data_IF_400418368392
#
_entry.id   IF_400418368392
#
_cell.length_a   1.000
_cell.length_b   1.000
_cell.length_c   1.000
_cell.angle_alpha   90.00
_cell.angle_beta   90.00
_cell.angle_gamma   90.00
#
_symmetry.space_group_name_H-M   'P 1'
#
loop_
_entity.id
_entity.type
_entity.pdbx_description
1 polymer ?
#
# COMPACT_ATOMS: atom_id res chain seq x y z
N UNK A 1 32.38 -18.93 45.40
CA UNK A 1 33.25 -17.84 45.87
C UNK A 1 32.12 -16.81 45.54
N UNK A 2 31.08 -16.08 46.73
CA UNK A 2 30.56 -15.11 46.34
C UNK A 2 31.83 -13.94 46.02
N UNK A 3 31.35 -13.59 44.51
CA UNK A 3 31.93 -12.43 44.38
C UNK A 3 30.88 -11.17 44.78
N UNK A 4 31.06 -10.57 45.53
CA UNK A 4 30.26 -9.05 46.00
C UNK A 4 30.38 -8.75 45.12
N UNK A 5 29.28 -8.17 43.95
CA UNK A 5 29.35 -7.25 43.10
C UNK A 5 29.34 -5.80 43.68
N UNK A 6 30.46 -4.84 43.85
CA UNK A 6 30.46 -3.51 44.30
C UNK A 6 29.28 -2.73 43.20
N UNK A 7 28.55 -1.93 44.43
CA UNK A 7 26.98 -1.94 43.94
C UNK A 7 27.50 -0.37 43.36
N UNK A 8 26.69 -0.59 42.39
CA UNK A 8 26.64 0.68 41.22
C UNK A 8 26.54 1.96 41.53
N UNK A 9 26.12 2.48 42.88
CA UNK A 9 26.63 3.58 43.16
C UNK A 9 27.96 3.95 43.79
N UNK A 10 28.73 2.78 44.21
CA UNK A 10 30.34 2.80 44.64
C UNK A 10 30.92 3.06 43.07
N UNK A 11 30.98 2.27 42.10
CA UNK A 11 31.28 2.31 40.85
C UNK A 11 31.04 3.63 39.86
N UNK A 12 30.21 4.15 40.53
CA UNK A 12 29.92 5.21 39.23
C UNK A 12 30.44 6.14 40.24
N UNK A 13 30.41 6.62 41.50
CA UNK A 13 31.37 7.35 42.30
C UNK A 13 32.86 7.63 42.04
N UNK A 14 33.42 6.08 41.77
CA UNK A 14 34.89 6.39 41.28
C UNK A 14 35.16 6.25 40.40
N UNK A 15 34.29 6.47 39.17
CA UNK A 15 34.25 6.59 37.96
C UNK A 15 33.72 8.00 37.49
N UNK A 16 33.72 8.58 38.44
CA UNK A 16 32.83 10.28 38.33
C UNK A 16 31.91 10.40 37.07
N UNK A 17 30.59 9.53 37.02
CA UNK A 17 30.04 9.16 36.24
C UNK A 17 28.50 9.97 36.98
N UNK A 18 27.99 10.88 35.26
CA UNK A 18 26.93 11.75 35.73
C UNK A 18 25.38 10.92 35.87
N UNK A 19 24.50 11.42 35.88
CA UNK A 19 23.13 10.53 36.28
C UNK A 19 23.20 9.90 35.17
N UNK A 20 23.16 10.50 33.58
CA UNK A 20 22.81 9.59 32.12
C UNK A 20 23.93 8.58 32.33
N UNK A 21 25.06 8.82 32.39
CA UNK A 21 25.86 7.49 32.44
C UNK A 21 25.85 6.04 33.47
N UNK A 22 25.58 6.63 34.32
CA UNK A 22 25.02 5.72 35.35
C UNK A 22 24.12 4.90 35.12
N UNK A 23 22.88 5.44 34.65
CA UNK A 23 21.73 5.02 33.87
C UNK A 23 22.25 4.16 32.70
N UNK A 24 22.70 4.25 31.82
CA UNK A 24 22.78 4.10 30.50
C UNK A 24 23.59 2.44 30.89
N UNK A 25 25.04 2.57 32.26
CA UNK A 25 25.50 1.42 32.54
C UNK A 25 24.25 0.24 33.09
N UNK A 26 23.75 1.17 33.81
CA UNK A 26 22.71 0.49 34.44
C UNK A 26 21.99 -0.29 33.87
N UNK A 27 21.77 0.10 32.45
CA UNK A 27 21.02 -0.60 31.24
C UNK A 27 21.42 -1.44 30.22
N UNK A 28 22.66 -1.36 30.73
CA UNK A 28 23.78 -2.77 29.70
C UNK A 28 23.93 -3.39 30.77
N UNK A 29 24.34 -3.14 32.25
CA UNK A 29 24.58 -4.41 32.91
C UNK A 29 23.11 -5.36 33.17
N UNK A 30 21.90 -4.93 33.14
CA UNK A 30 20.56 -5.65 33.08
C UNK A 30 20.56 -6.41 31.71
N UNK A 31 20.62 -5.76 30.63
CA UNK A 31 20.87 -6.20 29.36
C UNK A 31 22.06 -7.32 29.60
N UNK A 32 22.96 -7.43 30.25
CA UNK A 32 24.08 -8.78 30.27
C UNK A 32 23.45 -9.71 31.42
N UNK A 33 23.13 -9.32 32.39
CA UNK A 33 22.34 -10.29 33.76
C UNK A 33 21.45 -10.69 33.36
N UNK A 34 20.89 -10.64 32.70
CA UNK A 34 19.40 -11.17 32.50
C UNK A 34 18.52 -11.20 33.69
N UNK A 35 18.86 -10.06 34.37
CA UNK A 35 18.05 -9.85 36.03
C UNK A 35 16.99 -9.11 35.81
N UNK A 36 16.54 -8.62 34.68
CA UNK A 36 15.01 -8.46 34.57
C UNK A 36 14.70 -8.08 32.92
N UNK A 37 13.45 -8.90 32.29
CA UNK A 37 13.23 -8.57 30.92
C UNK A 37 13.08 -6.87 30.93
N UNK A 38 13.31 -5.90 31.86
CA UNK A 38 12.72 -4.74 31.53
C UNK A 38 13.74 -3.98 31.29
N UNK A 39 15.15 -4.00 30.62
CA UNK A 39 16.09 -3.04 29.90
C UNK A 39 15.77 -3.55 28.29
N UNK A 40 15.74 -4.77 28.08
CA UNK A 40 15.34 -4.82 27.15
C UNK A 40 14.15 -4.77 26.40
N UNK A 41 13.42 -5.03 26.93
CA UNK A 41 11.62 -4.21 26.40
C UNK A 41 11.47 -2.93 26.83
N UNK A 42 12.05 -2.52 27.79
CA UNK A 42 11.85 -1.00 27.70
C UNK A 42 12.34 -0.06 26.38
N UNK A 43 13.40 -0.35 26.15
CA UNK A 43 14.04 -0.01 24.62
C UNK A 43 12.97 -0.36 23.64
N UNK A 44 12.88 -1.12 23.55
CA UNK A 44 11.73 -2.04 22.00
C UNK A 44 10.15 -1.16 22.56
N UNK A 45 10.04 -1.02 23.69
CA UNK A 45 8.85 -0.43 24.11
C UNK A 45 8.86 1.12 23.49
N UNK A 46 9.62 1.73 23.45
CA UNK A 46 9.79 3.18 23.41
C UNK A 46 10.23 3.49 21.35
N UNK A 47 10.61 2.45 21.10
CA UNK A 47 10.59 1.98 19.78
C UNK A 47 8.74 1.77 19.17
N UNK A 48 8.69 1.02 19.77
CA UNK A 48 7.33 0.45 19.56
C UNK A 48 6.00 1.75 19.35
N UNK A 49 6.47 2.64 20.37
CA UNK A 49 5.19 3.17 20.22
C UNK A 49 5.78 4.63 19.93
N UNK A 50 4.68 5.16 19.15
CA UNK A 50 4.66 6.86 18.68
C UNK A 50 3.74 7.21 19.28
N UNK A 51 3.91 8.56 19.55
CA UNK A 51 2.43 9.74 19.31
C UNK A 51 2.04 10.84 18.61
N UNK A 52 0.74 10.54 17.88
CA UNK A 52 0.12 10.93 17.34
C UNK A 52 -0.85 12.20 17.27
N UNK A 53 0.07 13.56 16.89
CA UNK A 53 -0.14 14.53 17.06
C UNK A 53 -1.74 15.08 16.76
N UNK A 54 -2.35 14.50 15.56
CA UNK A 54 -3.14 15.05 14.82
C UNK A 54 -4.16 14.22 15.38
N UNK A 55 -4.19 12.90 16.08
CA UNK A 55 -4.84 12.35 16.76
C UNK A 55 -5.18 12.03 17.65
N UNK A 56 -3.88 12.68 18.32
CA UNK A 56 -3.94 12.82 20.31
C UNK A 56 -4.18 11.72 20.93
N UNK A 57 -3.20 10.61 19.83
CA UNK A 57 -3.20 9.02 20.49
C UNK A 57 -2.00 9.04 20.34
N UNK A 58 -1.74 7.38 20.96
CA UNK A 58 -0.73 6.60 21.09
C UNK A 58 -0.61 5.82 19.48
N UNK A 59 0.10 5.21 18.66
CA UNK A 59 -0.14 4.42 18.05
C UNK A 59 1.36 3.22 18.45
N UNK A 60 0.81 2.63 18.20
CA UNK A 60 1.70 1.28 18.39
C UNK A 60 1.49 0.78 16.95
N UNK A 61 3.05 0.42 16.76
CA UNK A 61 3.87 0.20 15.51
C UNK A 61 3.52 -1.26 14.90
N UNK A 62 3.47 -2.12 15.88
CA UNK A 62 3.10 -3.55 16.07
C UNK A 62 1.53 -3.91 15.45
N UNK A 63 0.98 -3.72 16.68
CA UNK A 63 -0.67 -3.96 16.65
C UNK A 63 -1.04 -3.08 15.37
N UNK A 64 -0.16 -2.08 14.83
CA UNK A 64 -0.77 -1.32 13.42
C UNK A 64 -2.12 -0.51 14.70
N UNK A 65 -2.12 -0.30 16.08
CA UNK A 65 -4.20 0.29 16.23
C UNK A 65 -3.14 1.06 17.06
N UNK A 66 -4.09 2.62 17.45
CA UNK A 66 -4.34 3.76 17.98
C UNK A 66 -4.82 3.25 19.58
N UNK A 67 -4.47 3.73 20.56
CA UNK A 67 -4.69 3.59 22.04
C UNK A 67 -4.31 5.08 22.20
N UNK A 68 -5.46 5.45 23.56
CA UNK A 68 -5.50 6.37 24.36
C UNK A 68 -4.75 6.37 25.16
N UNK A 69 -3.94 7.22 26.38
CA UNK A 69 -3.02 7.02 26.97
C UNK A 69 -2.91 5.83 28.55
N UNK A 70 -4.58 5.94 28.48
CA UNK A 70 -5.00 5.15 29.79
C UNK A 70 -4.60 3.60 29.55
N UNK A 71 -4.88 3.39 28.19
CA UNK A 71 -5.56 2.00 27.70
C UNK A 71 -3.69 1.73 27.13
N UNK A 72 -2.68 2.47 26.81
CA UNK A 72 -1.44 2.22 26.96
C UNK A 72 -0.38 1.72 28.07
N UNK A 73 -0.85 2.58 29.33
CA UNK A 73 -0.61 2.55 30.49
C UNK A 73 -0.98 0.63 30.86
N UNK A 74 -2.37 0.45 30.66
CA UNK A 74 -2.77 -0.64 31.36
C UNK A 74 -2.05 -1.78 30.23
N UNK A 75 -2.44 -1.96 28.60
CA UNK A 75 -1.52 -2.67 28.06
C UNK A 75 -0.01 -3.37 28.50
N UNK A 76 0.70 -2.31 28.94
CA UNK A 76 2.18 -2.77 29.12
C UNK A 76 2.22 -2.82 30.76
N UNK A 77 1.68 -2.74 31.77
CA UNK A 77 1.52 -2.64 32.84
C UNK A 77 2.21 -3.51 33.54
N UNK A 78 2.57 -4.96 32.77
CA UNK A 78 3.21 -6.28 33.31
C UNK A 78 4.48 -5.90 33.42
N UNK A 79 4.79 -5.18 32.28
CA UNK A 79 6.28 -5.63 32.11
C UNK A 79 6.89 -4.09 32.75
N UNK A 80 6.20 -3.24 33.94
CA UNK A 80 6.66 -2.03 34.35
C UNK A 80 5.92 -2.31 35.49
N UNK A 81 5.97 -3.41 36.24
CA UNK A 81 5.30 -3.90 37.41
C UNK A 81 6.47 -3.03 38.85
N UNK A 82 7.96 -3.43 38.42
CA UNK A 82 8.95 -3.12 39.88
C UNK A 82 9.42 -1.33 39.17
N UNK A 83 8.93 -0.94 38.17
CA UNK A 83 9.83 0.17 37.47
C UNK A 83 8.62 1.43 38.48
N UNK A 84 9.60 2.57 38.76
CA UNK A 84 9.54 3.97 39.32
C UNK A 84 8.21 4.47 38.63
N UNK A 85 8.57 4.05 37.45
CA UNK A 85 7.22 5.10 36.11
C UNK A 85 6.12 3.90 35.22
N UNK A 86 5.16 4.70 35.46
CA UNK A 86 4.07 4.26 34.56
C UNK A 86 4.97 3.69 33.00
N UNK A 87 4.64 3.11 32.32
CA UNK A 87 5.09 2.47 30.50
C UNK A 87 5.08 4.36 30.04
N UNK A 88 3.77 4.87 29.53
CA UNK A 88 3.75 5.93 29.34
C UNK A 88 4.80 7.26 30.07
N UNK A 89 4.74 7.18 31.42
CA UNK A 89 5.36 8.30 31.64
C UNK A 89 6.89 7.88 31.44
N UNK A 90 7.08 6.45 31.52
CA UNK A 90 8.89 6.07 31.30
C UNK A 90 8.97 6.45 29.49
N UNK A 91 7.99 6.80 28.57
CA UNK A 91 8.37 6.73 27.30
C UNK A 91 8.18 8.22 27.05
N UNK A 92 7.80 9.45 27.84
CA UNK A 92 7.48 10.44 28.18
C UNK A 92 8.61 11.28 28.18
N UNK A 93 9.78 10.40 29.06
CA UNK A 93 11.38 10.66 29.66
C UNK A 93 12.19 10.21 29.08
N UNK A 94 11.57 9.13 27.96
CA UNK A 94 12.75 8.81 27.33
C UNK A 94 13.10 10.01 25.84
N UNK A 95 14.48 9.90 25.54
CA UNK A 95 15.11 10.71 24.50
C UNK A 95 14.72 9.77 22.97
N UNK A 96 14.69 8.62 22.95
CA UNK A 96 14.27 8.27 21.46
C UNK A 96 12.83 8.18 21.97
N UNK A 97 11.70 8.71 22.04
CA UNK A 97 10.34 8.65 21.97
C UNK A 97 10.38 9.70 20.94
N UNK A 98 8.85 8.80 20.28
CA UNK A 98 9.12 9.63 18.76
C UNK A 98 7.27 10.30 18.66
N UNK A 99 7.54 11.76 18.61
CA UNK A 99 6.36 12.02 18.53
C UNK A 99 6.40 12.60 16.54
N UNK A 100 4.99 12.26 15.86
CA UNK A 100 4.68 12.30 14.91
C UNK A 100 3.59 13.13 14.63
N UNK A 101 3.28 13.38 13.29
CA UNK A 101 2.24 14.52 13.40
C UNK A 101 1.19 13.90 12.22
N UNK A 102 1.20 12.43 11.43
CA UNK A 102 0.28 12.17 10.83
C UNK A 102 0.76 10.63 10.28
N UNK A 103 0.19 9.77 9.40
CA UNK A 103 0.67 8.83 8.51
C UNK A 103 0.86 9.57 7.02
N UNK A 104 1.76 8.25 6.22
CA UNK A 104 2.31 9.16 4.66
C UNK A 104 2.15 8.00 4.38
N UNK A 105 1.84 7.66 3.22
CA UNK A 105 2.23 6.23 2.39
C UNK A 105 3.60 6.73 1.01
N UNK A 106 4.59 6.60 1.32
CA UNK A 106 5.72 6.71 0.42
C UNK A 106 6.72 5.23 0.15
N UNK A 107 6.15 4.64 -0.94
CA UNK A 107 6.45 3.18 -1.22
C UNK A 107 7.85 3.31 -1.84
N UNK A 108 8.24 4.61 -2.23
CA UNK A 108 9.76 4.93 -2.61
C UNK A 108 10.86 4.99 -1.49
N UNK A 109 10.27 4.84 0.10
CA UNK A 109 11.12 5.29 1.41
C UNK A 109 10.69 3.93 1.99
N UNK A 110 11.45 3.13 2.54
CA UNK A 110 11.46 1.91 3.23
C UNK A 110 11.21 2.33 4.45
N UNK A 111 11.66 3.60 5.21
CA UNK A 111 11.77 3.79 6.39
C UNK A 111 10.50 4.02 6.89
N UNK A 112 10.65 3.88 8.55
CA UNK A 112 8.78 3.66 8.83
C UNK A 112 8.50 4.67 9.35
N UNK A 113 9.89 5.70 9.85
CA UNK A 113 9.43 7.16 10.10
C UNK A 113 10.31 8.31 8.52
N UNK A 114 9.26 8.88 8.38
CA UNK A 114 10.21 9.85 7.56
C UNK A 114 9.63 11.60 7.40
N UNK A 115 10.24 12.08 6.66
CA UNK A 115 9.91 13.82 6.93
C UNK A 115 9.51 14.01 5.68
N UNK A 116 8.46 14.50 6.02
CA UNK A 116 7.75 15.42 4.74
C UNK A 116 7.27 16.75 5.06
N UNK A 117 8.15 17.59 4.45
CA UNK A 117 8.05 19.20 4.60
C UNK A 117 8.29 19.70 5.77
N UNK A 118 9.42 18.93 6.45
CA UNK A 118 9.90 19.33 7.91
C UNK A 118 8.98 18.58 9.63
N UNK A 119 8.06 17.27 8.70
CA UNK A 119 7.33 16.97 9.58
C UNK A 119 7.77 15.56 9.83
N UNK A 120 7.48 15.22 11.00
CA UNK A 120 7.68 13.49 11.00
C UNK A 120 6.74 13.00 10.64
N UNK A 121 6.33 12.07 9.79
CA UNK A 121 5.36 11.39 9.35
C UNK A 121 5.82 9.57 9.55
N UNK A 122 4.72 9.01 9.87
CA UNK A 122 4.54 7.39 9.97
C UNK A 122 4.59 7.00 8.34
N UNK A 123 5.48 6.07 8.14
CA UNK A 123 5.11 5.32 6.80
C UNK A 123 4.56 4.01 6.91
N UNK A 124 3.08 4.03 5.99
CA UNK A 124 2.42 3.01 6.29
C UNK A 124 2.56 1.93 5.02
N UNK A 125 3.66 2.39 4.49
CA UNK A 125 3.61 1.37 3.21
C UNK A 125 4.27 0.33 3.93
N UNK A 126 4.61 -0.75 3.49
CA UNK A 126 5.05 -2.21 3.80
C UNK A 126 5.80 -2.91 2.19
N UNK A 127 6.76 -2.80 2.12
CA UNK A 127 7.11 -3.62 1.35
C UNK A 127 6.84 -5.40 1.31
N UNK A 128 6.74 -5.86 -0.14
CA UNK A 128 6.66 -7.27 0.57
C UNK A 128 7.54 -8.26 0.22
N UNK A 129 7.71 -9.08 0.88
CA UNK A 129 8.72 -9.67 1.12
C UNK A 129 8.70 -10.99 -0.08
N UNK A 130 8.37 -10.93 -0.71
CA UNK A 130 8.31 -11.54 -2.12
C UNK A 130 9.58 -11.39 -2.96
N UNK A 131 10.44 -12.76 -2.70
CA UNK A 131 11.36 -12.65 -3.22
C UNK A 131 11.02 -12.54 -5.15
N UNK A 132 11.66 -12.01 -6.01
CA UNK A 132 12.22 -12.71 -7.91
C UNK A 132 13.21 -13.83 -7.65
N UNK A 133 12.07 -14.83 -8.48
CA UNK A 133 12.65 -15.93 -9.19
C UNK A 133 12.76 -15.95 -10.49
N UNK A 134 13.71 -15.92 -11.06
CA UNK A 134 13.91 -15.81 -12.76
C UNK A 134 14.13 -17.69 -13.71
N UNK A 135 14.15 -18.20 -12.27
CA UNK A 135 14.06 -19.85 -12.97
C UNK A 135 12.54 -20.14 -12.60
N UNK A 136 11.54 -19.61 -12.47
CA UNK A 136 10.02 -19.87 -11.86
C UNK A 136 9.62 -19.76 -13.39
N UNK A 137 8.80 -20.80 -13.59
CA UNK A 137 7.86 -20.92 -14.79
C UNK A 137 6.94 -20.02 -14.95
N UNK A 138 6.93 -18.99 -15.87
CA UNK A 138 5.82 -18.25 -16.50
C UNK A 138 4.96 -18.45 -17.26
N UNK A 139 4.79 -19.72 -17.96
CA UNK A 139 3.96 -19.65 -19.24
C UNK A 139 2.87 -19.64 -19.03
N UNK A 140 2.09 -19.91 -18.08
CA UNK A 140 0.42 -19.64 -18.01
C UNK A 140 0.33 -18.82 -17.78
N UNK A 141 0.96 -17.57 -16.94
CA UNK A 141 0.74 -15.91 -16.94
C UNK A 141 0.86 -15.52 -18.34
N UNK A 142 1.54 -15.79 -19.78
CA UNK A 142 1.73 -15.17 -20.52
C UNK A 142 0.81 -15.71 -21.16
N UNK A 143 0.54 -16.99 -21.19
CA UNK A 143 -0.63 -17.78 -21.76
C UNK A 143 -2.30 -17.50 -21.74
N UNK A 144 -2.50 -16.96 -20.53
CA UNK A 144 -3.48 -16.40 -20.02
C UNK A 144 -3.57 -15.06 -20.58
N UNK A 145 -2.49 -14.07 -20.17
CA UNK A 145 -2.83 -12.69 -20.74
C UNK A 145 -2.61 -12.58 -22.57
N UNK A 146 -2.40 -13.51 -23.07
CA UNK A 146 -2.40 -13.79 -24.27
C UNK A 146 -3.62 -14.19 -24.79
N UNK A 147 -4.03 -15.13 -24.35
CA UNK A 147 -5.34 -15.56 -24.16
C UNK A 147 -6.79 -14.43 -23.92
N UNK A 148 -6.56 -13.39 -22.79
CA UNK A 148 -7.18 -12.12 -23.04
C UNK A 148 -6.97 -10.76 -23.89
N UNK A 149 -5.16 -10.93 -23.70
CA UNK A 149 -5.35 -9.66 -25.26
C UNK A 149 -4.48 -10.29 -26.58
N UNK A 150 -5.05 -10.91 -27.08
CA UNK A 150 -4.14 -11.99 -28.08
C UNK A 150 -2.79 -10.99 -28.83
N UNK A 151 -3.74 -8.97 -29.09
CA UNK A 151 -2.81 -8.53 -29.38
C UNK A 151 -1.42 -8.23 -29.12
N UNK A 152 -0.61 -8.02 -29.51
CA UNK A 152 0.70 -7.74 -28.79
C UNK A 152 0.71 -6.09 -28.65
N UNK A 153 0.43 -5.51 -29.82
CA UNK A 153 0.80 -4.23 -29.23
C UNK A 153 0.09 -3.66 -28.30
N UNK A 154 -1.45 -4.60 -27.98
CA UNK A 154 -2.08 -4.10 -26.64
C UNK A 154 -1.34 -4.69 -25.24
N UNK A 155 -1.02 -5.85 -25.53
CA UNK A 155 -0.89 -6.65 -24.20
C UNK A 155 0.62 -6.47 -24.40
N UNK A 156 1.68 -5.77 -24.63
CA UNK A 156 2.86 -4.90 -24.57
C UNK A 156 2.59 -3.72 -23.48
N UNK A 157 2.02 -3.09 -23.80
CA UNK A 157 1.07 -1.70 -23.21
C UNK A 157 0.54 -2.15 -21.56
N UNK A 158 0.21 -3.75 -21.62
CA UNK A 158 -0.43 -3.76 -20.37
C UNK A 158 0.56 -4.19 -19.77
N UNK A 159 1.60 -4.84 -20.04
CA UNK A 159 2.55 -5.76 -19.27
C UNK A 159 3.49 -4.21 -18.82
N UNK A 160 3.68 -3.62 -19.54
CA UNK A 160 4.43 -2.10 -19.08
C UNK A 160 3.87 -1.24 -18.02
N UNK A 161 2.74 -1.27 -17.95
CA UNK A 161 1.76 -1.00 -17.08
C UNK A 161 2.00 -1.30 -16.29
N UNK A 162 1.59 -2.89 -16.00
CA UNK A 162 1.56 -3.88 -14.95
C UNK A 162 3.42 -4.02 -14.44
N UNK A 163 3.75 -3.85 -14.96
CA UNK A 163 5.76 -4.25 -14.23
C UNK A 163 5.95 -2.28 -13.53
N UNK A 164 5.33 -1.56 -14.30
CA UNK A 164 6.45 -0.23 -13.57
C UNK A 164 5.74 -0.52 -12.43
N UNK A 165 4.48 -0.22 -11.51
CA UNK A 165 4.82 -0.19 -10.02
C UNK A 165 6.03 -1.00 -9.44
N UNK A 166 5.95 -1.90 -10.16
CA UNK A 166 6.92 -3.38 -9.18
C UNK A 166 8.72 -2.17 -9.54
N UNK A 167 9.03 -1.70 -10.65
CA UNK A 167 10.15 -1.07 -10.63
C UNK A 167 10.44 0.78 -10.27
N UNK A 168 8.87 1.53 -10.52
CA UNK A 168 8.61 2.30 -9.87
C UNK A 168 8.05 2.48 -8.57
N UNK A 169 8.32 2.47 -7.46
CA UNK A 169 7.05 2.56 -6.01
C UNK A 169 7.20 4.11 -6.29
N UNK A 170 5.79 3.78 -6.09
CA UNK A 170 5.65 5.78 -5.35
C UNK A 170 5.09 6.98 -6.80
N UNK A 171 5.07 6.21 -8.02
CA UNK A 171 5.01 6.88 -9.10
C UNK A 171 4.05 6.61 -10.03
N UNK A 172 2.63 7.82 -9.72
CA UNK A 172 1.79 7.58 -9.94
C UNK A 172 1.64 7.24 -12.07
N UNK A 173 1.02 6.28 -12.22
CA UNK A 173 0.32 6.12 -13.86
C UNK A 173 -0.78 7.38 -13.85
N UNK A 174 -0.62 8.31 -14.88
CA UNK A 174 -1.45 9.38 -14.95
C UNK A 174 -2.73 8.58 -16.10
N UNK A 175 -2.76 7.43 -16.20
CA UNK A 175 -3.84 6.62 -16.83
C UNK A 175 -4.09 5.45 -15.93
N UNK A 176 -5.47 4.99 -16.54
CA UNK A 176 -6.17 3.68 -15.99
C UNK A 176 -6.02 2.67 -16.67
N UNK A 177 -6.53 1.60 -16.73
CA UNK A 177 -6.66 0.31 -17.35
C UNK A 177 -8.34 -0.04 -17.21
N UNK A 178 -8.95 -0.29 -18.37
CA UNK A 178 -10.15 -0.81 -18.51
C UNK A 178 -10.38 -1.57 -19.55
N UNK A 179 -10.15 -3.60 -18.41
CA UNK A 179 -11.08 -4.29 -19.28
C UNK A 179 -11.93 -4.84 -19.02
N UNK A 180 -12.79 -4.94 -20.57
CA UNK A 180 -13.83 -5.42 -20.70
C UNK A 180 -13.68 -6.77 -21.79
N UNK A 181 -15.04 -7.43 -20.91
CA UNK A 181 -15.38 -8.42 -22.23
C UNK A 181 -16.95 -8.59 -21.76
N UNK A 182 -17.72 -9.43 -23.12
CA UNK A 182 -18.99 -10.00 -22.63
C UNK A 182 -18.54 -11.13 -21.92
N UNK A 183 -17.56 -11.99 -22.10
CA UNK A 183 -17.99 -13.18 -21.23
C UNK A 183 -17.12 -12.76 -19.66
N UNK A 184 -17.73 -13.15 -18.49
CA UNK A 184 -17.78 -13.66 -17.33
C UNK A 184 -16.86 -14.32 -16.74
N UNK A 185 -15.81 -14.48 -16.26
CA UNK A 185 -15.12 -15.47 -15.66
C UNK A 185 -14.11 -15.83 -16.54
N UNK A 186 -13.49 -14.54 -17.24
CA UNK A 186 -12.52 -14.77 -18.29
C UNK A 186 -11.27 -14.96 -17.75
N UNK A 187 -11.11 -14.41 -16.30
CA UNK A 187 -9.36 -14.51 -15.58
C UNK A 187 -8.78 -12.71 -15.57
N UNK A 188 -10.01 -11.62 -15.86
CA UNK A 188 -9.31 -10.72 -15.58
C UNK A 188 -8.87 -10.35 -13.87
N UNK A 189 -9.76 -10.36 -13.25
CA UNK A 189 -9.25 -10.71 -11.80
C UNK A 189 -8.28 -11.41 -11.19
N UNK A 190 -8.40 -12.51 -11.89
CA UNK A 190 -7.14 -13.49 -11.84
C UNK A 190 -5.56 -12.69 -12.06
N UNK A 191 -5.65 -12.20 -13.10
CA UNK A 191 -4.37 -11.04 -13.66
C UNK A 191 -4.24 -10.31 -12.19
N UNK A 192 -5.39 -9.53 -12.10
CA UNK A 192 -4.92 -8.92 -10.88
C UNK A 192 -4.68 -9.32 -9.37
N UNK A 193 -5.44 -10.53 -9.25
CA UNK A 193 -5.16 -11.24 -7.78
C UNK A 193 -3.44 -11.69 -8.13
N UNK A 194 -2.87 -12.22 -8.93
CA UNK A 194 -1.52 -12.07 -9.23
C UNK A 194 -0.83 -11.08 -8.92
N UNK A 195 -1.29 -9.89 -9.41
CA UNK A 195 -0.40 -8.09 -9.71
C UNK A 195 -0.59 -7.86 -7.94
N UNK A 196 -1.70 -8.27 -7.39
CA UNK A 196 -1.58 -8.47 -6.00
C UNK A 196 -0.97 -9.14 -4.77
N UNK A 197 -0.79 -10.32 -5.01
CA UNK A 197 0.44 -11.33 -4.64
C UNK A 197 1.58 -10.75 -4.78
N UNK A 198 2.34 -10.07 -6.03
CA UNK A 198 3.64 -9.73 -6.14
C UNK A 198 3.87 -8.49 -5.06
N UNK A 199 2.66 -7.12 -5.40
CA UNK A 199 3.24 -6.24 -4.70
C UNK A 199 2.73 -6.22 -3.45
N UNK A 200 1.94 -7.05 -2.90
CA UNK A 200 1.27 -7.26 -1.46
C UNK A 200 -0.10 -7.04 -1.28
N UNK A 201 -0.54 -7.16 -0.60
CA UNK A 201 -2.04 -7.30 -0.26
C UNK A 201 -2.59 -6.07 0.68
N UNK A 202 -1.37 -5.36 1.42
CA UNK A 202 -1.41 -4.36 2.00
C UNK A 202 -1.01 -3.07 1.13
N UNK A 203 -0.59 -2.97 0.00
CA UNK A 203 -0.38 -2.43 -1.52
C UNK A 203 -1.37 -2.00 -1.98
N UNK A 204 -2.72 -3.16 -2.52
CA UNK A 204 -3.43 -3.28 -3.28
C UNK A 204 -4.91 -3.31 -2.61
N UNK A 205 -5.81 -2.86 -3.48
CA UNK A 205 -7.09 -3.25 -2.82
C UNK A 205 -8.27 -3.56 -4.37
N UNK A 206 -8.87 -4.77 -4.35
CA UNK A 206 -10.23 -4.45 -4.94
C UNK A 206 -11.34 -3.86 -4.41
N UNK A 207 -12.04 -3.17 -4.89
CA UNK A 207 -13.09 -1.97 -4.54
C UNK A 207 -14.36 -2.60 -5.54
N UNK A 208 -15.80 -2.24 -5.18
CA UNK A 208 -17.07 -1.37 -5.85
C UNK A 208 -16.58 -0.29 -6.34
N UNK A 209 -17.48 -0.10 -7.57
CA UNK A 209 -17.45 0.84 -8.21
C UNK A 209 -17.84 2.51 -7.12
N UNK A 210 -18.81 2.38 -6.39
CA UNK A 210 -19.83 3.28 -6.03
C UNK A 210 -18.97 3.79 -4.48
N UNK A 211 -18.01 2.49 -4.26
CA UNK A 211 -17.09 2.33 -2.94
C UNK A 211 -15.99 3.76 -3.37
N UNK A 212 -15.81 3.73 -4.28
CA UNK A 212 -14.51 5.01 -5.70
C UNK A 212 -15.42 6.61 -5.46
N UNK A 213 -16.28 6.45 -5.51
CA UNK A 213 -16.87 7.51 -5.52
C UNK A 213 -17.58 8.29 -4.54
N UNK A 214 -17.10 7.59 -3.35
CA UNK A 214 -17.42 8.02 -1.93
C UNK A 214 -17.11 9.24 -1.40
N UNK A 215 -17.59 10.19 -1.31
CA UNK A 215 -16.06 11.46 -0.97
C UNK A 215 -15.53 11.33 0.27
N UNK A 216 -15.60 10.38 1.20
CA UNK A 216 -15.61 10.65 2.49
C UNK A 216 -13.72 9.23 2.81
N UNK A 217 -13.96 8.48 1.78
CA UNK A 217 -12.54 7.80 1.79
C UNK A 217 -11.41 8.28 0.92
N UNK A 218 -10.86 7.78 2.42
CA UNK A 218 -8.97 8.60 2.21
C UNK A 218 -8.40 6.96 2.27
N UNK A 219 -8.98 5.81 2.49
CA UNK A 219 -8.01 4.47 2.21
C UNK A 219 -7.77 4.68 0.63
N UNK A 220 -8.15 4.78 -0.14
CA UNK A 220 -7.83 5.00 -1.71
C UNK A 220 -6.43 5.38 -1.45
N UNK A 221 -5.60 6.38 -0.98
CA UNK A 221 -4.67 7.31 -0.92
C UNK A 221 -3.16 6.36 -0.56
N UNK A 222 -3.48 5.04 0.43
CA UNK A 222 -2.75 4.34 0.69
C UNK A 222 -2.33 2.80 0.09
N UNK A 223 -2.48 2.98 -1.17
CA UNK A 223 -2.58 1.71 -1.87
C UNK A 223 -1.52 2.59 -3.35
N UNK A 224 -0.70 1.31 -3.89
CA UNK A 224 -0.21 1.40 -5.20
C UNK A 224 -1.26 0.92 -6.68
N UNK A 225 -1.91 0.15 -6.18
CA UNK A 225 -2.92 -0.28 -7.56
C UNK A 225 -4.32 -0.72 -6.94
N UNK A 226 -5.50 0.04 -7.26
CA UNK A 226 -6.64 -0.21 -6.52
C UNK A 226 -7.57 -0.58 -8.23
N UNK A 227 -8.16 -2.09 -8.56
CA UNK A 227 -9.34 -2.78 -8.80
C UNK A 227 -10.60 -2.02 -8.73
N UNK A 228 -10.75 -1.46 -9.19
CA UNK A 228 -12.23 -1.38 -9.41
C UNK A 228 -13.51 -2.60 -10.23
N UNK A 229 -13.87 -3.26 -9.18
CA UNK A 229 -14.15 -4.68 -10.14
C UNK A 229 -15.72 -4.51 -10.69
N UNK A 230 -16.22 -4.95 -11.63
CA UNK A 230 -17.49 -5.37 -11.96
C UNK A 230 -18.34 -3.78 -12.44
N UNK A 231 -17.42 -3.16 -12.33
CA UNK A 231 -17.85 -1.77 -12.63
C UNK A 231 -18.99 -1.55 -13.72
N UNK A 232 -19.84 -1.30 -12.95
CA UNK A 232 -21.55 -0.65 -13.74
C UNK A 232 -21.47 0.31 -13.38
N UNK A 233 -21.99 1.20 -13.92
CA UNK A 233 -22.74 2.69 -14.36
C UNK A 233 -24.00 2.40 -13.86
N UNK A 234 -24.93 2.30 -12.94
CA UNK A 234 -26.47 2.21 -12.93
C UNK A 234 -27.04 3.89 -12.35
N UNK A 235 -27.71 4.58 -12.87
CA UNK A 235 -28.34 6.19 -12.81
C UNK A 235 -28.52 7.12 -13.91
N UNK A 236 -28.99 8.06 -13.63
CA UNK A 236 -28.98 8.72 -14.31
C UNK A 236 -28.01 9.74 -15.21
N UNK A 237 -28.27 10.15 -16.00
CA UNK A 237 -26.99 10.62 -17.12
C UNK A 237 -25.83 11.58 -16.53
N UNK A 238 -26.52 12.71 -15.23
CA UNK A 238 -26.28 13.28 -14.39
C UNK A 238 -25.05 12.68 -13.77
N UNK A 239 -25.40 11.86 -12.86
CA UNK A 239 -24.87 10.64 -11.84
C UNK A 239 -23.12 9.85 -12.83
N UNK A 240 -23.90 9.19 -14.18
CA UNK A 240 -22.70 8.82 -15.11
C UNK A 240 -21.24 9.59 -15.29
N UNK A 241 -22.03 11.22 -15.80
CA UNK A 241 -20.99 12.65 -15.68
C UNK A 241 -20.07 13.04 -14.19
N UNK A 242 -20.48 12.56 -13.18
CA UNK A 242 -20.09 13.12 -12.12
C UNK A 242 -19.11 11.78 -11.84
N UNK A 243 -19.32 10.57 -11.81
CA UNK A 243 -18.33 9.42 -11.82
C UNK A 243 -17.42 9.63 -12.85
N UNK A 244 -17.52 10.18 -13.72
CA UNK A 244 -16.56 10.09 -14.22
C UNK A 244 -15.50 11.51 -14.01
N UNK A 245 -16.09 12.77 -13.96
CA UNK A 245 -15.20 13.73 -13.39
C UNK A 245 -14.62 12.93 -12.29
N UNK A 246 -14.90 12.45 -11.04
CA UNK A 246 -14.18 11.90 -10.11
C UNK A 246 -13.06 11.16 -10.22
N UNK A 247 -13.61 10.19 -11.28
CA UNK A 247 -12.48 8.86 -11.82
C UNK A 247 -10.83 9.64 -12.10
N UNK A 248 -11.59 10.98 -13.31
CA UNK A 248 -10.84 11.84 -13.84
C UNK A 248 -9.96 12.61 -13.09
N UNK A 249 -10.05 12.80 -11.44
CA UNK A 249 -9.41 13.40 -10.56
C UNK A 249 -8.47 12.34 -10.20
N UNK A 250 -9.03 11.25 -9.65
CA UNK A 250 -8.17 10.38 -8.80
C UNK A 250 -7.11 9.70 -9.49
N UNK A 251 -7.25 9.42 -11.07
CA UNK A 251 -6.28 9.30 -11.94
C UNK A 251 -5.39 10.09 -12.26
N UNK A 252 -5.51 11.15 -12.20
CA UNK A 252 -4.66 12.01 -12.98
C UNK A 252 -4.33 13.30 -11.79
N UNK A 253 -4.83 13.65 -10.68
CA UNK A 253 -4.00 14.49 -10.00
C UNK A 253 -2.84 13.55 -8.90
N UNK A 254 -1.52 14.34 -8.17
CA UNK A 254 -0.62 14.18 -7.39
C UNK A 254 -1.22 13.88 -6.37
N UNK A 255 -2.22 14.80 -5.72
CA UNK A 255 -3.16 14.82 -4.87
C UNK A 255 -4.25 15.41 -4.80
N UNK A 256 -4.83 14.72 -4.09
CA UNK A 256 -6.42 15.07 -3.49
C UNK A 256 -7.17 15.44 -2.35
N UNK A 257 -8.05 16.12 -2.17
CA UNK A 257 -8.20 16.36 -1.51
C UNK A 257 -9.41 15.71 -0.60
N UNK A 258 -9.07 15.74 1.10
CA UNK A 258 -10.05 13.99 1.33
C UNK A 258 -10.63 14.88 2.48
N UNK A 259 -11.95 14.26 2.83
CA UNK A 259 -12.89 15.01 4.16
C UNK A 259 -13.06 13.67 4.73
N UNK A 260 -12.14 13.35 5.79
CA UNK A 260 -12.79 12.34 7.24
C UNK A 260 -14.10 12.64 7.72
N UNK A 261 -14.60 11.98 8.42
CA UNK A 261 -15.64 11.93 9.20
C UNK A 261 -15.41 12.78 10.53
N UNK A 262 -16.21 14.01 10.94
CA UNK A 262 -15.23 15.08 11.70
C UNK A 262 -14.12 15.63 11.94
N UNK A 263 -13.21 15.39 10.46
CA UNK A 263 -12.15 16.43 10.45
C UNK A 263 -12.31 17.43 9.17
N UNK A 264 -11.32 18.22 9.63
CA UNK A 264 -11.36 19.44 8.30
C UNK A 264 -10.77 19.11 7.20
N UNK A 265 -11.23 19.49 6.02
CA UNK A 265 -10.48 19.15 4.61
C UNK A 265 -9.41 19.32 4.53
N UNK A 266 -8.57 18.22 4.27
CA UNK A 266 -6.93 17.92 3.69
C UNK A 266 -6.93 17.64 2.30
N UNK A 267 -5.43 18.40 1.78
CA UNK A 267 -4.72 17.58 0.64
C UNK A 267 -4.81 16.78 1.05
N UNK A 268 -4.55 15.52 0.04
CA UNK A 268 -2.98 14.35 0.33
C UNK A 268 -2.75 13.87 -1.04
N UNK A 269 -1.29 13.44 -1.06
CA UNK A 269 -0.21 12.67 -1.62
C UNK A 269 -1.03 11.26 -2.12
N UNK A 270 -1.28 11.01 -3.06
CA UNK A 270 -1.70 9.70 -3.82
C UNK A 270 -0.77 9.41 -4.98
N UNK A 271 -0.03 7.95 -4.99
CA UNK A 271 0.36 7.58 -5.74
C UNK A 271 -0.25 6.19 -6.61
N UNK A 272 -1.87 6.06 -6.34
CA UNK A 272 -2.32 5.14 -6.35
C UNK A 272 -2.44 5.05 -7.74
N UNK A 273 -1.91 3.60 -8.51
CA UNK A 273 -2.87 3.61 -10.19
C UNK A 273 -3.95 2.62 -10.01
N UNK A 274 -4.82 2.79 -10.96
CA UNK A 274 -6.47 1.98 -11.14
C UNK A 274 -6.49 1.36 -12.14
N UNK A 275 -6.76 0.40 -11.63
CA UNK A 275 -7.55 -0.80 -12.73
C UNK A 275 -8.98 -0.96 -12.88
N UNK A 276 -9.26 -0.99 -14.07
CA UNK A 276 -11.27 -1.02 -13.78
C UNK A 276 -11.39 -2.79 -14.69
N UNK A 277 -12.46 -3.32 -13.98
CA UNK A 277 -13.02 -4.10 -14.80
C UNK A 277 -14.32 -4.53 -14.83
N UNK A 278 -15.05 -4.63 -15.95
CA UNK A 278 -16.18 -4.49 -16.48
C UNK A 278 -16.74 -5.51 -17.55
N UNK A 279 -18.30 -5.96 -17.58
CA UNK A 279 -18.81 -6.59 -18.06
C UNK A 279 -19.22 -5.92 -18.93
N UNK A 280 -19.94 -5.17 -19.04
CA UNK A 280 -21.12 -4.31 -19.50
C UNK A 280 -19.97 -2.99 -20.36
N UNK A 281 -20.34 -3.28 -21.75
CA UNK A 281 -20.11 -2.18 -22.94
C UNK A 281 -20.08 -0.53 -22.74
N UNK A 282 -21.49 -0.17 -21.99
CA UNK A 282 -21.78 0.67 -21.69
C UNK A 282 -21.37 1.41 -20.75
N UNK A 283 -20.65 0.07 -19.74
CA UNK A 283 -20.45 0.71 -17.89
C UNK A 283 -19.52 2.09 -17.56
N UNK A 284 -19.41 2.81 -18.83
CA UNK A 284 -18.95 4.35 -18.92
C UNK A 284 -19.35 4.70 -19.70
N UNK A 285 -19.90 6.51 -19.45
CA UNK A 285 -19.54 7.13 -20.92
C UNK A 285 -18.13 7.80 -20.82
N UNK A 286 -17.51 7.09 -22.08
CA UNK A 286 -16.40 7.94 -21.89
C UNK A 286 -16.22 8.82 -23.46
N UNK A 287 -15.81 10.34 -23.37
CA UNK A 287 -16.13 10.60 -23.64
C UNK A 287 -15.15 10.81 -25.10
N UNK A 288 -15.29 11.16 -26.27
CA UNK A 288 -14.21 11.12 -27.64
C UNK A 288 -12.84 11.06 -27.33
N UNK A 289 -12.58 12.46 -26.85
CA UNK A 289 -11.32 13.10 -26.64
C UNK A 289 -10.89 12.58 -25.18
N UNK A 290 -11.44 11.40 -24.19
CA UNK A 290 -10.80 11.02 -23.21
C UNK A 290 -9.38 10.43 -23.14
N UNK A 291 -8.54 10.88 -23.07
CA UNK A 291 -6.94 10.06 -22.78
C UNK A 291 -6.15 9.48 -21.56
N UNK A 292 -7.13 9.28 -21.05
CA UNK A 292 -6.88 8.60 -19.24
C UNK A 292 -7.26 7.19 -19.06
N UNK A 293 -7.87 6.69 -20.07
CA UNK A 293 -7.95 5.37 -20.26
C UNK A 293 -7.26 4.92 -21.01
N UNK A 294 -6.38 3.80 -21.07
CA UNK A 294 -6.62 2.89 -22.10
C UNK A 294 -7.49 1.37 -21.66
N UNK A 295 -8.67 1.29 -23.02
CA UNK A 295 -9.33 0.80 -22.95
C UNK A 295 -8.93 -0.52 -23.74
N UNK A 296 -9.33 -1.70 -23.40
CA UNK A 296 -9.40 -3.38 -23.90
C UNK A 296 -10.23 -3.84 -23.78
N UNK A 297 -10.69 -4.21 -24.98
CA UNK A 297 -12.41 -5.30 -25.00
C UNK A 297 -11.83 -6.29 -25.27
N UNK A 298 -12.06 -7.91 -24.75
CA UNK A 298 -11.60 -8.98 -24.77
C UNK A 298 -13.34 -9.84 -25.35
N UNK A 299 -12.63 -10.61 -26.74
CA UNK A 299 -13.70 -11.20 -27.55
C UNK A 299 -13.36 -13.08 -26.99
N UNK A 300 -12.46 -13.09 -26.21
CA UNK A 300 -11.97 -14.57 -25.87
C UNK A 300 -13.25 -15.25 -25.11
N UNK A 301 -13.04 -16.22 -24.75
CA UNK A 301 -14.08 -17.21 -24.14
C UNK A 301 -13.29 -17.85 -22.86
N UNK A 302 -14.12 -18.53 -22.08
CA UNK A 302 -13.80 -18.86 -20.90
C UNK A 302 -13.30 -20.03 -21.17
N UNK A 303 -11.94 -20.08 -20.54
CA UNK A 303 -10.67 -21.49 -20.88
C UNK A 303 -10.42 -21.85 -19.32
N UNK A 304 -11.67 -22.77 -18.68
CA UNK A 304 -11.68 -23.14 -17.25
C UNK A 304 -9.94 -24.11 -17.23
N UNK A 305 -9.38 -25.13 -18.03
CA UNK A 305 -8.55 -25.54 -17.92
C UNK A 305 -6.89 -24.33 -17.66
N UNK A 306 -7.21 -23.28 -18.33
CA UNK A 306 -6.43 -22.88 -18.24
C UNK A 306 -6.23 -21.87 -16.95
N UNK A 307 -7.60 -21.59 -16.54
CA UNK A 307 -7.78 -20.46 -15.56
C UNK A 307 -7.19 -21.33 -14.11
N UNK A 308 -7.44 -23.02 -14.05
CA UNK A 308 -7.13 -23.79 -12.99
C UNK A 308 -5.50 -24.01 -12.83
N UNK A 309 -5.16 -23.85 -14.20
CA UNK A 309 -3.46 -24.41 -14.52
C UNK A 309 -3.03 -22.87 -13.46
N UNK A 310 -3.27 -21.92 -13.93
CA UNK A 310 -3.43 -20.38 -13.53
C UNK A 310 -3.15 -20.26 -11.95
N UNK A 311 -3.96 -20.60 -11.41
CA UNK A 311 -4.69 -20.24 -10.02
C UNK A 311 -3.99 -21.31 -9.13
N UNK A 312 -3.35 -22.82 -9.50
CA UNK A 312 -2.61 -23.76 -8.75
C UNK A 312 -1.05 -23.04 -9.44
N UNK A 313 -0.31 -22.75 -10.12
CA UNK A 313 0.82 -21.97 -10.33
C UNK A 313 0.78 -21.20 -9.52
N UNK A 314 -0.17 -20.13 -9.62
CA UNK A 314 -0.17 -18.36 -8.58
C UNK A 314 -0.04 -18.99 -6.98
N UNK A 315 -0.55 -20.05 -6.39
CA UNK A 315 -1.07 -20.83 -4.97
C UNK A 315 0.11 -21.36 -4.83
N UNK A 316 1.18 -22.08 -5.75
CA UNK A 316 2.28 -22.38 -4.93
C UNK A 316 3.38 -21.67 -4.68
N UNK A 317 2.83 -20.39 -5.27
CA UNK A 317 4.24 -19.06 -4.99
C UNK A 317 5.37 -19.24 -5.56
N UNK A 318 5.72 -19.91 -6.82
CA UNK A 318 6.24 -19.47 -7.84
C UNK A 318 5.78 -18.68 -8.54
N UNK A 319 4.91 -18.87 -9.30
CA UNK A 319 4.58 -18.01 -10.50
C UNK A 319 4.52 -16.49 -9.69
N UNK A 320 3.96 -16.18 -8.64
CA UNK A 320 3.95 -14.76 -8.30
C UNK A 320 5.80 -14.06 -7.90
N UNK A 321 6.41 -15.02 -7.79
CA UNK A 321 7.94 -14.84 -7.81
C UNK A 321 8.78 -14.91 -9.49
N UNK A 322 8.34 -15.71 -10.27
CA UNK A 322 8.74 -15.53 -11.54
C UNK A 322 8.30 -13.93 -12.25
N UNK A 323 6.84 -14.16 -11.91
CA UNK A 323 6.34 -12.91 -12.83
C UNK A 323 7.14 -11.52 -12.44
N UNK A 324 7.51 -11.49 -10.88
CA UNK A 324 8.41 -10.40 -10.29
C UNK A 324 9.01 -10.16 -10.78
N UNK A 325 10.26 -11.42 -11.60
CA UNK A 325 11.24 -11.28 -11.87
C UNK A 325 11.46 -10.91 -13.19
N UNK A 326 10.35 -11.58 -13.82
CA UNK A 326 9.64 -11.01 -15.56
C UNK A 326 9.84 -9.17 -15.24
N UNK A 327 8.40 -9.00 -14.40
CA UNK A 327 8.50 -7.56 -14.32
C UNK A 327 9.83 -6.66 -14.20
N UNK A 328 10.67 -6.56 -13.11
CA UNK A 328 11.47 -6.31 -12.95
C UNK A 328 12.96 -5.65 -13.91
N UNK A 329 12.73 -6.84 -14.48
CA UNK A 329 13.79 -6.87 -15.61
C UNK A 329 12.95 -6.32 -17.01
N UNK A 330 11.92 -6.59 -17.24
CA UNK A 330 10.93 -5.73 -18.23
C UNK A 330 11.69 -4.28 -18.76
N UNK A 331 12.11 -3.87 -20.05
CA UNK A 331 12.52 -2.68 -20.59
C UNK A 331 11.74 -1.75 -20.39
N UNK A 332 11.59 -0.58 -19.28
CA UNK A 332 10.13 0.26 -19.28
C UNK A 332 10.38 1.55 -20.23
N UNK A 333 12.05 1.61 -20.36
CA UNK A 333 12.80 2.62 -21.20
C UNK A 333 11.30 3.75 -22.03
N UNK A 334 10.89 3.22 -22.92
CA UNK A 334 9.49 3.78 -23.39
C UNK A 334 8.69 4.26 -23.01
N UNK A 335 8.04 3.56 -21.85
CA UNK A 335 7.07 3.84 -20.91
C UNK A 335 6.77 5.03 -20.58
N UNK A 336 5.93 6.00 -20.76
CA UNK A 336 5.78 7.45 -19.91
C UNK A 336 4.70 7.08 -18.86
N UNK A 337 4.58 7.35 -17.56
CA UNK A 337 3.30 7.40 -17.23
C UNK A 337 2.64 8.49 -16.74
N UNK A 338 3.55 9.38 -17.60
CA UNK A 338 2.84 10.69 -17.52
C UNK A 338 1.71 11.11 -19.24
N UNK A 339 2.08 10.38 -19.98
CA UNK A 339 1.82 10.21 -21.19
C UNK A 339 0.34 10.02 -21.11
N UNK A 340 -0.41 10.04 -22.00
CA UNK A 340 -2.05 9.95 -22.60
C UNK A 340 -2.02 7.98 -22.56
N UNK A 341 -2.98 7.58 -22.29
CA UNK A 341 -2.99 6.35 -23.09
C UNK A 341 -3.16 6.21 -24.25
N UNK A 342 -2.73 5.28 -25.09
CA UNK A 342 -2.63 4.96 -26.19
C UNK A 342 -3.79 4.65 -26.79
N UNK A 343 -4.42 5.13 -27.99
CA UNK A 343 -5.20 4.99 -28.61
C UNK A 343 -5.62 3.30 -28.94
N UNK A 344 -6.99 2.72 -28.35
CA UNK A 344 -7.25 1.72 -28.98
C UNK A 344 -8.55 1.83 -29.73
N UNK A 345 -9.04 0.65 -30.52
CA UNK A 345 -10.09 1.08 -31.17
C UNK A 345 -11.62 0.74 -30.29
N UNK A 346 -11.29 0.16 -29.20
CA UNK A 346 -12.69 -0.27 -28.24
C UNK A 346 -12.66 1.33 -27.57
N UNK A 347 -12.23 2.16 -27.66
CA UNK A 347 -11.92 3.81 -26.99
C UNK A 347 -13.31 4.42 -27.85
N UNK A 348 -13.15 4.16 -28.90
CA UNK A 348 -14.18 4.88 -29.72
C UNK A 348 -15.57 4.01 -29.74
N UNK A 349 -15.70 3.02 -29.86
CA UNK A 349 -16.82 2.00 -29.22
C UNK A 349 -17.23 2.24 -28.14
N UNK A 350 -16.71 2.63 -27.41
CA UNK A 350 -17.12 2.85 -25.86
C UNK A 350 -17.95 4.55 -26.08
N UNK A 351 -17.13 5.27 -26.66
CA UNK A 351 -17.46 6.27 -26.32
C UNK A 351 -18.71 6.20 -27.17
N UNK A 352 -19.16 5.99 -28.28
CA UNK A 352 -20.34 5.71 -29.91
C UNK A 352 -21.33 5.66 -28.72
N UNK A 353 -21.39 4.77 -28.11
CA UNK A 353 -22.06 4.11 -27.22
C UNK A 353 -22.85 4.97 -25.87
N UNK A 354 -21.73 5.86 -25.74
CA UNK A 354 -22.18 6.96 -24.57
C UNK A 354 -23.10 8.19 -24.89
N UNK A 355 -22.93 8.34 -26.22
CA UNK A 355 -23.29 9.77 -26.95
C UNK A 355 -24.29 9.09 -27.96
N UNK A 356 -25.31 7.70 -27.56
CA UNK A 356 -26.97 7.14 -28.15
C UNK A 356 -27.99 7.86 -26.81
N UNK A 357 -28.84 8.52 -27.14
CA UNK A 357 -29.58 8.95 -26.10
C UNK A 357 -30.68 7.91 -25.15
#
# INVERSE_FOLDING_TARGET
PNKEIVGLPTLAKSLGWNDKQKDNFKNILYAITGRSELPKFTHEFVNRIAYMMKQKKYYDLEDKEMYDAEAIDVKYAKYFRDAKYTPLLFWKKHPDSRVCVDFTYKPNDQKRFVNVNKKIMINVYEKNDLQPNSKADTDVFYALLKHIIPHEKERNYFLDWYAYPMQNPGVKIRNAIIMQSDEFQLGKGSLFDLHRDILGHNNTRKIELAEALDKGKNYLLNYQTVLIDEAKSSGSWSEKAQLINTLKTIITEGSIGVRQLYKEYSEQDTVTNYWINTNYRDAFPVPKNEVRYWIYFSDAKRNQQLLDEFHLQRLSGDLPAGVLADCLDRDLSNFNPLAPAPWTKYRDEMSNMADRP
#
